data_IF_053310158582
#
_entry.id   IF_053310158582
#
_cell.length_a   1.000
_cell.length_b   1.000
_cell.length_c   1.000
_cell.angle_alpha   90.00
_cell.angle_beta   90.00
_cell.angle_gamma   90.00
#
_symmetry.space_group_name_H-M   'P 1'
#
loop_
_entity.id
_entity.type
_entity.pdbx_description
1 polymer ?
#
# COMPACT_ATOMS: atom_id res chain seq x y z
N UNK A 1 4.78 -39.54 17.51
CA UNK A 1 6.35 -38.08 17.22
C UNK A 1 6.30 -37.75 15.89
N UNK A 2 5.34 -37.01 15.60
CA UNK A 2 5.44 -36.42 14.04
C UNK A 2 6.88 -35.45 13.99
N UNK A 3 8.10 -35.42 13.80
CA UNK A 3 8.85 -34.20 13.45
C UNK A 3 8.36 -33.58 12.60
N UNK A 4 7.70 -32.23 12.71
CA UNK A 4 7.70 -31.44 12.28
C UNK A 4 9.16 -30.92 11.48
N UNK A 5 9.28 -31.11 10.09
CA UNK A 5 10.50 -30.30 9.40
C UNK A 5 10.32 -28.84 9.49
N UNK A 6 11.24 -28.04 9.60
CA UNK A 6 11.36 -26.59 9.62
C UNK A 6 11.17 -26.44 7.83
N UNK A 7 9.63 -25.85 7.82
CA UNK A 7 9.50 -25.62 6.43
C UNK A 7 10.48 -25.10 5.73
N UNK A 8 10.81 -25.34 4.66
CA UNK A 8 11.97 -24.57 3.75
C UNK A 8 11.42 -23.59 3.01
N UNK A 9 11.16 -22.05 3.67
CA UNK A 9 10.90 -21.14 2.80
C UNK A 9 10.36 -20.89 1.63
N UNK A 10 9.14 -21.39 1.07
CA UNK A 10 8.84 -21.76 -0.06
C UNK A 10 9.47 -20.64 -1.10
N UNK A 11 9.99 -20.31 -1.73
CA UNK A 11 10.54 -19.22 -3.23
C UNK A 11 9.43 -18.71 -3.69
N UNK A 12 8.41 -17.51 -3.10
CA UNK A 12 7.21 -17.17 -3.62
C UNK A 12 8.23 -16.25 -4.56
N UNK A 13 7.77 -16.18 -6.06
CA UNK A 13 8.21 -15.69 -7.27
C UNK A 13 6.88 -14.46 -7.44
N UNK A 14 5.29 -15.28 -7.28
CA UNK A 14 4.21 -14.46 -7.95
C UNK A 14 3.66 -14.17 -6.86
N UNK A 15 3.05 -13.53 -6.41
CA UNK A 15 2.00 -12.91 -5.12
C UNK A 15 0.60 -12.41 -5.46
N UNK A 16 -0.55 -11.61 -5.36
CA UNK A 16 -1.34 -10.96 -5.51
C UNK A 16 -2.54 -10.64 -4.35
N UNK A 17 -3.06 -9.12 -3.85
CA UNK A 17 -3.80 -8.98 -3.40
C UNK A 17 -5.11 -8.98 -3.10
N UNK A 18 -6.13 -9.81 -2.08
CA UNK A 18 -7.27 -9.57 -1.91
C UNK A 18 -7.83 -9.97 -0.40
N UNK A 19 -9.10 -9.16 -0.32
CA UNK A 19 -9.46 -9.02 1.21
C UNK A 19 -10.79 -10.46 1.40
N UNK A 20 -10.96 -11.08 -0.18
CA UNK A 20 -11.87 -12.27 0.08
C UNK A 20 -11.56 -13.35 0.46
N UNK A 21 -12.21 -14.51 1.16
CA UNK A 21 -11.29 -15.37 1.25
C UNK A 21 -11.56 -16.77 -0.06
N UNK A 22 -10.99 -17.50 -0.39
CA UNK A 22 -10.79 -18.17 -1.39
C UNK A 22 -11.99 -18.75 -2.21
N UNK A 23 -12.21 -18.16 -3.44
CA UNK A 23 -13.65 -18.59 -4.64
C UNK A 23 -12.59 -19.23 -5.70
N UNK A 24 -13.32 -19.98 -6.61
CA UNK A 24 -12.56 -20.66 -7.51
C UNK A 24 -12.64 -19.24 -8.81
N UNK A 25 -13.45 -18.62 -8.71
CA UNK A 25 -13.46 -17.40 -10.17
C UNK A 25 -12.78 -16.32 -9.44
N UNK A 26 -11.46 -16.25 -7.96
CA UNK A 26 -10.33 -15.27 -8.29
C UNK A 26 -9.59 -16.38 -7.50
N UNK A 27 -9.54 -17.51 -8.62
CA UNK A 27 -7.71 -18.10 -7.84
C UNK A 27 -7.35 -17.73 -9.08
N UNK A 28 -5.85 -17.29 -8.63
CA UNK A 28 -4.94 -16.91 -10.13
C UNK A 28 -3.91 -17.49 -10.06
N UNK A 29 -4.11 -18.62 -9.02
CA UNK A 29 -2.73 -19.55 -9.13
C UNK A 29 -1.35 -19.36 -9.08
N UNK A 30 -1.21 -18.33 -7.97
CA UNK A 30 0.11 -17.60 -7.94
C UNK A 30 0.52 -18.74 -6.64
N UNK A 31 2.47 -18.13 -6.21
CA UNK A 31 2.49 -18.78 -5.48
C UNK A 31 1.86 -18.46 -3.99
N UNK A 32 1.87 -17.09 -3.54
CA UNK A 32 1.27 -16.53 -2.77
C UNK A 32 -0.04 -15.67 -2.62
N UNK A 33 -0.33 -15.42 -1.82
CA UNK A 33 -2.32 -14.51 -1.44
C UNK A 33 -1.49 -13.37 -0.54
N UNK A 34 -1.38 -12.15 -0.68
CA UNK A 34 -1.60 -11.50 0.38
C UNK A 34 -2.81 -10.97 1.22
N UNK A 35 -3.43 -11.70 1.69
CA UNK A 35 -4.82 -11.34 2.63
C UNK A 35 -4.73 -10.15 3.33
N UNK A 36 -5.66 -8.71 2.64
CA UNK A 36 -5.93 -7.72 3.04
C UNK A 36 -6.30 -7.44 3.87
N UNK A 37 -5.57 -6.45 4.99
CA UNK A 37 -6.59 -6.38 6.74
C UNK A 37 -6.97 -7.61 7.15
N UNK A 38 -6.88 -7.23 8.43
CA UNK A 38 -7.53 -8.09 9.67
C UNK A 38 -9.08 -7.85 10.08
N UNK A 39 -9.68 -6.93 9.42
CA UNK A 39 -11.00 -6.75 9.47
C UNK A 39 -11.44 -7.46 9.04
N UNK A 40 -13.04 -8.19 9.85
CA UNK A 40 -14.35 -9.52 10.00
C UNK A 40 -15.28 -8.49 8.70
N UNK A 41 -15.78 -9.31 7.56
CA UNK A 41 -16.69 -9.28 7.07
C UNK A 41 -17.47 -9.52 8.19
N UNK A 42 -19.14 -9.08 8.25
CA UNK A 42 -19.93 -9.60 9.30
C UNK A 42 -19.76 -11.14 8.92
N UNK A 43 -19.32 -12.20 8.52
CA UNK A 43 -19.94 -13.46 7.92
C UNK A 43 -18.63 -14.42 8.06
N UNK A 44 -17.17 -13.55 7.75
CA UNK A 44 -16.09 -14.30 7.88
C UNK A 44 -15.14 -13.26 8.54
N UNK A 45 -14.05 -13.99 9.52
CA UNK A 45 -12.92 -13.79 10.13
C UNK A 45 -11.91 -13.87 9.53
N UNK A 46 -11.00 -12.96 9.59
CA UNK A 46 -9.23 -12.51 8.81
C UNK A 46 -8.98 -13.96 9.07
N UNK A 47 -8.98 -14.99 10.19
CA UNK A 47 -8.54 -16.61 10.64
C UNK A 47 -9.24 -17.51 9.31
N UNK A 48 -10.32 -17.04 9.59
CA UNK A 48 -10.99 -17.85 8.23
C UNK A 48 -10.46 -17.74 7.00
N UNK A 49 -10.66 -16.87 6.58
CA UNK A 49 -9.94 -15.88 4.87
C UNK A 49 -8.68 -16.72 4.92
N UNK A 50 -7.85 -16.58 5.72
CA UNK A 50 -6.38 -17.10 6.02
C UNK A 50 -6.30 -18.85 5.57
N UNK A 51 -7.15 -18.83 6.66
CA UNK A 51 -6.95 -20.39 6.07
C UNK A 51 -7.74 -21.22 5.42
N UNK A 52 -8.89 -20.56 4.48
CA UNK A 52 -9.59 -20.61 3.28
C UNK A 52 -8.39 -20.65 2.11
N UNK A 53 -7.40 -20.05 2.19
CA UNK A 53 -6.22 -19.98 1.07
C UNK A 53 -5.02 -20.73 1.45
N UNK A 54 -4.90 -20.91 2.90
CA UNK A 54 -3.79 -22.31 2.80
C UNK A 54 -4.33 -23.71 2.53
N UNK A 55 -6.02 -24.15 3.00
CA UNK A 55 -6.35 -25.39 2.22
C UNK A 55 -6.18 -25.48 0.58
N UNK A 56 -6.19 -24.49 -0.36
CA UNK A 56 -5.59 -24.78 -1.36
C UNK A 56 -3.94 -24.73 -2.12
N UNK A 57 -3.71 -24.84 -1.18
CA UNK A 57 -2.05 -24.62 -0.88
C UNK A 57 -1.26 -23.61 -1.16
N UNK A 58 -1.85 -22.15 -0.97
CA UNK A 58 -1.05 -20.90 -0.95
C UNK A 58 -0.15 -20.74 0.11
N UNK A 59 1.30 -20.36 -0.03
CA UNK A 59 1.50 -19.42 0.77
C UNK A 59 0.77 -18.02 1.24
N UNK A 60 0.50 -17.78 2.64
CA UNK A 60 -0.36 -16.44 3.01
C UNK A 60 0.38 -15.31 3.35
N UNK A 61 0.45 -14.25 3.17
CA UNK A 61 0.93 -13.28 2.98
C UNK A 61 -0.01 -12.40 3.69
N UNK A 62 0.43 -10.90 4.60
CA UNK A 62 -0.50 -9.78 5.06
C UNK A 62 -0.20 -8.91 4.06
N UNK A 63 -1.44 -7.89 3.75
CA UNK A 63 -1.54 -6.42 3.46
C UNK A 63 -2.22 -5.61 4.03
N UNK A 64 -1.84 -4.60 4.36
CA UNK A 64 -2.48 -3.23 4.57
C UNK A 64 -2.18 -2.12 4.68
N UNK A 65 -2.64 -0.81 4.09
CA UNK A 65 -2.19 0.20 4.06
C UNK A 65 -1.79 1.06 5.78
N UNK A 66 -0.74 1.75 5.80
CA UNK A 66 -0.46 2.14 6.78
C UNK A 66 -1.15 3.58 6.67
N UNK A 67 -1.13 4.43 6.22
CA UNK A 67 -1.65 5.85 5.69
C UNK A 67 -3.54 5.32 5.84
N UNK A 68 -4.09 4.10 5.28
CA UNK A 68 -5.23 4.68 5.42
C UNK A 68 -5.93 3.00 5.29
N UNK A 69 -7.31 2.62 5.57
CA UNK A 69 -7.70 1.35 5.71
C UNK A 69 -8.64 1.12 6.82
N UNK A 70 -9.57 -0.13 6.91
CA UNK A 70 -10.54 -0.06 7.24
C UNK A 70 -11.13 -0.06 9.06
N UNK A 71 -10.00 1.30 9.26
CA UNK A 71 -9.97 1.61 10.98
C UNK A 71 -11.05 2.36 11.18
N UNK A 72 -12.13 1.57 11.01
CA UNK A 72 -13.32 2.38 11.54
C UNK A 72 -13.76 2.64 13.11
N UNK A 73 -13.04 1.26 13.51
CA UNK A 73 -12.95 1.26 15.00
C UNK A 73 -12.68 2.52 15.62
N UNK A 74 -10.80 2.42 15.18
CA UNK A 74 -10.55 3.27 15.92
C UNK A 74 -10.74 4.45 15.79
N UNK A 75 -11.26 5.20 15.01
CA UNK A 75 -11.82 6.45 14.36
C UNK A 75 -13.25 6.70 15.21
N UNK A 76 -14.35 5.96 15.52
CA UNK A 76 -15.87 5.74 16.16
C UNK A 76 -15.35 5.33 17.53
N UNK A 77 -14.21 4.96 17.87
CA UNK A 77 -13.75 4.91 19.29
C UNK A 77 -14.45 3.12 19.88
N UNK A 78 -14.70 2.52 18.74
CA UNK A 78 -14.51 1.05 18.91
C UNK A 78 -13.52 0.91 20.04
N UNK A 79 -12.36 1.11 19.50
CA UNK A 79 -11.00 0.48 20.22
C UNK A 79 -10.53 0.17 21.94
N UNK A 80 -10.85 2.02 22.17
CA UNK A 80 -10.37 1.96 23.17
C UNK A 80 -11.26 3.30 23.68
N UNK A 81 -12.72 3.44 23.48
CA UNK A 81 -14.16 4.13 23.93
C UNK A 81 -13.55 5.76 23.68
N UNK A 82 -12.72 6.07 22.92
CA UNK A 82 -12.45 7.47 22.39
C UNK A 82 -12.24 7.58 20.97
N UNK A 83 -12.97 8.74 20.12
CA UNK A 83 -12.81 9.52 19.01
C UNK A 83 -11.92 9.78 18.50
N UNK A 84 -11.16 9.29 17.37
CA UNK A 84 -9.67 9.46 17.18
C UNK A 84 -9.98 10.10 15.77
N UNK A 85 -11.25 11.42 15.23
CA UNK A 85 -11.06 11.81 14.33
C UNK A 85 -10.43 13.08 13.96
N UNK A 86 -9.86 13.66 15.20
CA UNK A 86 -8.72 14.50 15.02
C UNK A 86 -7.67 14.11 14.57
N UNK A 87 -7.34 12.87 14.83
CA UNK A 87 -6.16 11.91 14.02
C UNK A 87 -6.15 11.39 12.74
N UNK A 88 -7.42 12.13 11.40
CA UNK A 88 -7.30 12.33 10.22
C UNK A 88 -7.17 13.35 9.41
N UNK A 89 -6.10 13.16 8.96
CA UNK A 89 -5.41 14.14 7.83
C UNK A 89 -6.96 15.06 7.14
N UNK A 90 -6.10 16.40 7.84
CA UNK A 90 -7.36 17.58 6.81
C UNK A 90 -6.64 18.53 6.24
N UNK A 91 -7.14 19.12 5.29
CA UNK A 91 -6.77 20.03 4.79
C UNK A 91 -6.90 21.60 5.47
N UNK A 92 -6.57 22.71 4.78
CA UNK A 92 -7.15 24.25 5.23
C UNK A 92 -8.47 24.44 5.41
N UNK A 93 -9.09 23.99 4.86
CA UNK A 93 -10.65 23.97 5.07
C UNK A 93 -11.20 23.57 6.51
N UNK A 94 -10.55 22.44 7.04
CA UNK A 94 -11.05 21.68 8.03
C UNK A 94 -11.44 20.23 7.77
N UNK A 95 -10.98 20.10 6.57
CA UNK A 95 -11.91 19.16 5.98
C UNK A 95 -11.01 17.68 5.91
N UNK A 96 -11.42 16.19 6.24
CA UNK A 96 -10.98 15.16 6.03
C UNK A 96 -10.85 14.67 5.42
N UNK A 97 -9.64 14.27 4.18
CA UNK A 97 -9.18 13.94 3.30
C UNK A 97 -9.45 11.98 3.32
N UNK A 98 -9.91 11.76 2.70
CA UNK A 98 -10.39 10.52 2.67
C UNK A 98 -10.47 9.52 1.41
N UNK A 99 -9.49 8.55 1.45
CA UNK A 99 -9.38 7.42 0.40
C UNK A 99 -10.42 6.88 -0.32
N UNK A 100 -11.58 6.93 0.25
CA UNK A 100 -12.49 6.30 -0.16
C UNK A 100 -13.89 6.84 0.68
N UNK A 101 -15.05 6.84 0.38
CA UNK A 101 -16.08 7.31 1.32
C UNK A 101 -16.17 6.24 2.79
N UNK A 102 -15.56 7.09 4.06
CA UNK A 102 -15.11 6.31 5.33
C UNK A 102 -13.79 6.10 5.54
N UNK A 103 -13.21 5.78 4.34
CA UNK A 103 -11.78 5.74 4.78
C UNK A 103 -11.09 6.85 4.69
N UNK A 104 -10.60 7.85 5.94
CA UNK A 104 -9.95 8.80 6.49
C UNK A 104 -8.39 8.67 6.11
N UNK A 105 -7.58 9.36 5.67
CA UNK A 105 -6.46 9.41 5.69
C UNK A 105 -5.55 9.89 7.57
N UNK A 106 -4.44 9.11 7.88
CA UNK A 106 -4.23 8.77 9.15
C UNK A 106 -3.41 9.64 9.23
N UNK A 107 -3.23 10.93 10.50
CA UNK A 107 -2.20 11.21 11.05
C UNK A 107 -1.31 10.25 11.55
N UNK A 108 0.13 9.84 11.80
CA UNK A 108 0.25 8.62 12.58
C UNK A 108 1.07 8.80 13.35
N UNK A 109 -0.01 9.16 14.49
CA UNK A 109 0.46 9.61 15.86
C UNK A 109 1.02 8.56 16.59
N UNK A 110 1.90 8.06 17.97
CA UNK A 110 2.16 7.50 18.85
C UNK A 110 0.72 6.47 18.97
N UNK A 111 -0.77 6.84 19.31
CA UNK A 111 -1.88 6.16 19.62
C UNK A 111 -2.20 5.69 18.39
N UNK A 112 -1.97 6.32 17.20
CA UNK A 112 -2.67 5.35 16.19
C UNK A 112 -1.73 4.06 15.93
N UNK A 113 -0.31 4.30 16.35
CA UNK A 113 0.74 3.36 16.21
C UNK A 113 0.66 2.09 17.51
N UNK A 114 0.17 2.25 18.49
CA UNK A 114 -0.53 1.62 19.29
C UNK A 114 -1.35 0.70 19.29
N UNK A 115 -3.25 1.46 18.39
CA UNK A 115 -3.98 0.50 17.42
C UNK A 115 -3.62 0.17 16.41
N UNK A 116 -2.53 0.17 15.76
CA UNK A 116 -1.97 -0.69 14.87
C UNK A 116 -1.79 -2.03 14.77
N UNK A 117 -0.34 -2.10 16.01
CA UNK A 117 0.20 -2.85 16.35
C UNK A 117 -0.46 -4.21 16.94
N UNK A 118 -1.72 -3.18 18.00
CA UNK A 118 -2.63 -4.37 18.15
C UNK A 118 -3.61 -5.41 17.37
N UNK A 119 -3.84 -4.13 16.50
CA UNK A 119 -4.92 -4.75 15.90
C UNK A 119 -4.57 -5.21 14.13
N UNK A 120 -3.38 -4.68 13.87
CA UNK A 120 -3.89 -5.29 12.60
C UNK A 120 -2.10 -6.08 12.26
N UNK A 121 -1.25 -6.14 13.30
CA UNK A 121 0.15 -6.74 13.16
C UNK A 121 0.06 -7.68 14.19
N UNK A 122 -0.31 -8.20 15.46
CA UNK A 122 -0.29 -8.75 16.69
C UNK A 122 -1.01 -10.26 15.31
N UNK A 123 -2.55 -9.91 15.17
CA UNK A 123 -3.33 -10.94 15.29
C UNK A 123 -2.73 -11.72 13.50
N UNK A 124 -1.63 -11.03 12.68
CA UNK A 124 -1.29 -11.88 11.48
C UNK A 124 -0.11 -12.52 11.72
N UNK A 125 0.57 -11.87 13.20
CA UNK A 125 1.70 -12.84 13.58
C UNK A 125 1.31 -14.20 14.35
N UNK A 126 0.19 -13.73 15.08
CA UNK A 126 -0.84 -14.96 16.25
C UNK A 126 -1.43 -15.77 14.90
N UNK A 127 -1.56 -16.04 13.59
CA UNK A 127 -1.95 -16.32 12.28
C UNK A 127 -0.95 -17.25 12.23
N UNK A 128 0.35 -16.86 12.10
CA UNK A 128 1.54 -17.82 11.52
C UNK A 128 2.09 -17.29 10.79
N UNK A 129 1.56 -15.99 9.87
CA UNK A 129 2.30 -14.86 8.94
C UNK A 129 3.37 -14.46 8.73
N UNK A 130 4.19 -14.84 8.10
CA UNK A 130 5.64 -14.27 8.09
C UNK A 130 6.25 -13.29 6.92
N UNK A 131 5.75 -12.69 6.32
CA UNK A 131 5.54 -11.74 5.33
C UNK A 131 4.36 -10.33 5.13
N UNK A 132 4.68 -9.56 5.78
CA UNK A 132 3.61 -8.33 6.04
C UNK A 132 4.35 -7.10 4.95
N UNK A 133 3.28 -6.49 4.46
CA UNK A 133 3.76 -5.65 3.14
C UNK A 133 2.83 -3.92 4.02
N UNK A 134 2.96 -3.22 4.05
CA UNK A 134 2.55 -2.32 5.03
C UNK A 134 2.57 -0.98 3.72
N UNK A 135 2.13 -0.88 2.75
CA UNK A 135 1.48 0.12 1.37
C UNK A 135 1.31 1.47 2.10
N UNK A 136 1.85 2.25 1.12
CA UNK A 136 1.19 3.91 1.06
C UNK A 136 1.41 4.50 1.58
N UNK A 137 2.87 4.87 2.70
CA UNK A 137 3.00 6.00 3.57
C UNK A 137 3.07 7.00 2.59
N UNK A 138 1.54 7.55 2.96
CA UNK A 138 1.08 8.62 2.38
C UNK A 138 0.65 9.62 3.07
N UNK A 139 1.31 11.17 3.05
CA UNK A 139 0.80 12.06 4.13
C UNK A 139 0.34 13.31 2.61
N UNK A 140 -0.92 13.92 2.35
CA UNK A 140 -0.65 14.86 1.35
C UNK A 140 -0.31 16.25 1.66
N UNK A 141 0.23 16.74 0.73
CA UNK A 141 1.03 17.85 0.83
C UNK A 141 -0.16 18.98 1.62
N UNK A 142 -1.15 19.24 0.81
CA UNK A 142 -2.07 20.27 1.03
C UNK A 142 -2.81 19.71 2.71
N UNK A 143 -2.43 18.83 3.20
CA UNK A 143 -3.02 18.48 4.27
C UNK A 143 -2.37 18.86 5.76
N UNK A 144 -2.38 19.07 6.64
CA UNK A 144 -1.51 19.33 7.96
C UNK A 144 -1.96 20.35 8.70
N UNK A 145 -3.19 20.32 8.93
CA UNK A 145 -4.32 21.33 9.36
C UNK A 145 -5.10 20.77 11.05
N UNK A 146 -5.00 19.40 11.14
CA UNK A 146 -5.44 18.76 12.04
C UNK A 146 -5.07 18.91 13.44
N UNK A 147 -5.93 18.94 14.77
CA UNK A 147 -4.92 19.04 16.02
C UNK A 147 -4.19 18.16 16.16
N UNK A 148 -4.31 16.99 15.97
CA UNK A 148 -3.14 15.78 15.85
C UNK A 148 -1.65 16.24 15.33
N UNK A 149 -1.62 17.09 13.91
CA UNK A 149 -0.86 17.54 12.96
C UNK A 149 -0.25 18.02 14.02
N UNK A 150 -0.85 19.74 14.43
CA UNK A 150 -0.10 20.47 15.65
C UNK A 150 0.30 20.09 16.56
N UNK A 151 -0.12 18.64 17.22
CA UNK A 151 0.44 18.51 18.90
C UNK A 151 1.83 17.57 18.36
N UNK A 152 2.01 16.85 17.42
CA UNK A 152 3.30 16.33 16.29
C UNK A 152 3.83 17.48 16.21
N UNK A 153 3.95 18.33 15.15
CA UNK A 153 4.56 19.58 14.91
C UNK A 153 5.68 20.42 16.25
N UNK A 154 4.79 20.21 17.42
CA UNK A 154 5.16 21.12 18.88
C UNK A 154 6.17 20.26 19.54
N UNK A 155 5.41 18.69 19.51
CA UNK A 155 6.86 17.88 19.74
C UNK A 155 7.78 17.58 19.31
N UNK A 156 8.11 17.76 17.43
CA UNK A 156 9.06 17.83 16.94
C UNK A 156 9.86 18.71 16.90
N UNK A 157 9.47 19.44 16.27
CA UNK A 157 10.04 21.12 16.56
C UNK A 157 9.89 22.02 17.59
N UNK A 158 9.16 21.97 18.73
CA UNK A 158 9.29 22.09 20.29
C UNK A 158 8.88 23.61 19.91
N UNK A 159 8.50 24.40 18.84
CA UNK A 159 7.65 25.50 19.22
C UNK A 159 6.24 25.57 18.17
N UNK A 160 5.39 26.44 18.28
CA UNK A 160 3.76 26.45 17.93
C UNK A 160 3.88 26.07 16.24
N UNK A 161 2.95 25.31 15.97
CA UNK A 161 2.39 24.93 14.77
C UNK A 161 2.26 26.23 14.14
N UNK A 162 2.85 26.31 12.63
CA UNK A 162 2.79 27.16 11.61
C UNK A 162 2.20 26.96 10.60
N UNK A 163 1.26 27.47 9.99
CA UNK A 163 -0.06 27.12 8.38
C UNK A 163 1.13 27.21 7.27
N UNK A 164 1.34 25.93 6.67
CA UNK A 164 2.21 25.91 5.50
C UNK A 164 1.80 26.91 4.45
N UNK A 165 0.79 27.00 4.61
CA UNK A 165 0.56 28.40 3.20
C UNK A 165 1.12 29.85 3.25
N UNK A 166 1.39 30.11 4.62
CA UNK A 166 1.44 31.81 4.71
C UNK A 166 3.29 31.52 4.42
N UNK A 167 4.25 30.74 4.02
CA UNK A 167 5.51 30.65 3.44
C UNK A 167 6.20 29.37 3.17
N UNK A 168 6.97 29.42 1.89
CA UNK A 168 7.69 28.50 1.83
C UNK A 168 8.95 27.79 2.80
N UNK A 169 8.85 28.47 4.11
CA UNK A 169 9.84 27.54 4.87
C UNK A 169 8.51 27.12 5.72
N UNK A 170 7.16 27.62 5.98
CA UNK A 170 6.54 26.79 6.90
C UNK A 170 6.09 25.19 6.01
N UNK A 171 6.10 25.79 4.59
CA UNK A 171 5.80 24.53 3.19
C UNK A 171 6.71 23.16 3.86
N UNK A 172 8.15 23.75 3.79
CA UNK A 172 9.28 22.95 3.97
C UNK A 172 9.04 22.29 5.41
N UNK A 173 8.85 23.06 6.43
CA UNK A 173 9.07 21.96 7.99
C UNK A 173 7.46 21.20 7.78
N UNK A 174 6.40 21.47 7.34
CA UNK A 174 5.40 21.20 7.22
C UNK A 174 5.63 19.48 6.70
N UNK A 175 6.27 19.65 5.58
CA UNK A 175 6.69 18.16 4.57
C UNK A 175 7.84 17.62 5.32
N UNK A 176 8.50 18.61 5.55
CA UNK A 176 9.66 17.60 6.57
C UNK A 176 8.89 16.58 7.70
N UNK A 177 7.82 17.43 8.39
CA UNK A 177 7.25 16.29 9.76
C UNK A 177 6.26 15.51 9.28
N UNK A 178 5.71 15.50 8.02
CA UNK A 178 4.94 14.38 7.08
C UNK A 178 5.85 13.18 6.89
N UNK A 179 7.12 13.83 5.76
CA UNK A 179 8.23 12.80 6.01
C UNK A 179 8.46 12.27 6.94
N UNK A 180 8.72 12.67 8.14
CA UNK A 180 9.21 12.08 9.08
C UNK A 180 7.89 11.04 10.23
N UNK A 181 6.96 11.84 9.57
CA UNK A 181 5.80 10.75 10.57
C UNK A 181 5.43 9.44 10.12
N UNK A 182 5.78 9.22 8.89
CA UNK A 182 5.18 8.03 8.15
C UNK A 182 6.92 7.19 8.38
N UNK A 183 7.74 8.11 8.07
CA UNK A 183 9.25 6.88 8.51
C UNK A 183 9.06 6.57 9.66
N UNK A 184 8.77 6.93 11.00
CA UNK A 184 8.60 6.73 12.39
C UNK A 184 7.60 5.66 12.29
N UNK A 185 6.84 5.74 11.32
CA UNK A 185 5.59 4.96 11.48
C UNK A 185 5.87 3.81 11.22
N UNK A 186 6.62 3.14 9.76
CA UNK A 186 6.77 2.36 9.42
C UNK A 186 7.99 1.46 10.04
N UNK A 187 8.78 2.11 10.54
CA UNK A 187 9.99 2.09 11.18
C UNK A 187 9.54 1.17 12.73
N UNK A 188 8.30 1.73 13.30
CA UNK A 188 8.01 1.14 15.04
C UNK A 188 7.30 -0.09 14.39
N UNK A 189 6.19 0.06 13.44
CA UNK A 189 5.93 -1.08 12.75
C UNK A 189 6.35 -2.47 12.77
N UNK A 190 7.74 -2.07 11.59
CA UNK A 190 8.47 -3.31 11.51
C UNK A 190 9.24 -3.74 12.93
N UNK A 191 9.52 -2.73 13.59
CA UNK A 191 10.42 -2.97 14.70
C UNK A 191 9.44 -3.99 15.38
N UNK A 192 8.21 -3.51 15.73
CA UNK A 192 6.82 -4.70 16.66
C UNK A 192 6.91 -5.62 15.49
N UNK A 193 6.95 -5.69 14.74
CA UNK A 193 6.40 -6.91 14.07
C UNK A 193 7.57 -8.27 13.80
N UNK A 194 9.07 -7.54 14.11
CA UNK A 194 10.03 -8.39 13.48
C UNK A 194 10.53 -8.90 15.40
N UNK A 195 10.13 -8.16 16.35
CA UNK A 195 10.13 -8.52 17.97
C UNK A 195 9.30 -9.48 18.54
N UNK A 196 7.68 -8.80 18.27
CA UNK A 196 6.79 -10.08 18.30
C UNK A 196 6.56 -11.17 17.66
N UNK A 197 7.40 -11.41 16.34
CA UNK A 197 7.54 -12.56 15.45
C UNK A 197 8.46 -13.27 16.10
N UNK A 198 9.79 -12.91 16.71
CA UNK A 198 10.78 -14.00 17.81
C UNK A 198 10.69 -14.15 18.98
N UNK A 199 9.40 -13.59 19.19
CA UNK A 199 8.49 -14.37 20.53
C UNK A 199 8.12 -15.50 20.32
N UNK A 200 7.14 -15.14 19.56
CA UNK A 200 6.37 -16.78 18.73
C UNK A 200 6.76 -17.29 17.92
N UNK A 201 8.57 -17.63 17.77
CA UNK A 201 9.44 -18.34 16.99
C UNK A 201 9.56 -18.42 14.95
N UNK A 202 8.86 -16.97 15.29
CA UNK A 202 8.75 -17.06 12.96
C UNK A 202 9.98 -15.74 13.21
N UNK A 203 10.33 -15.87 11.87
CA UNK A 203 11.35 -14.83 10.90
C UNK A 203 10.72 -14.02 10.14
N UNK A 204 10.17 -12.92 10.76
CA UNK A 204 9.36 -11.96 10.18
C UNK A 204 9.77 -11.21 9.33
N UNK A 205 9.46 -10.92 8.11
CA UNK A 205 9.74 -10.55 7.14
C UNK A 205 8.88 -9.26 6.64
N UNK A 206 9.69 -7.41 6.24
CA UNK A 206 8.48 -6.37 6.24
C UNK A 206 9.19 -5.75 5.03
N UNK A 207 7.82 -5.47 4.24
CA UNK A 207 7.98 -4.74 2.81
C UNK A 207 7.32 -3.66 3.41
N UNK A 208 7.48 -2.55 1.72
CA UNK A 208 6.83 -1.67 1.94
C UNK A 208 6.03 -1.44 0.05
N UNK A 209 5.00 -2.10 0.07
CA UNK A 209 4.22 -1.50 -1.18
C UNK A 209 4.75 0.03 -1.67
N UNK A 210 4.60 0.64 -2.38
CA UNK A 210 4.61 1.98 -2.67
C UNK A 210 4.77 2.36 -4.19
N UNK A 211 4.50 3.51 -4.14
CA UNK A 211 4.56 4.07 -5.66
C UNK A 211 5.81 4.82 -6.07
N UNK A 212 6.59 5.33 -6.97
CA UNK A 212 7.40 6.23 -7.36
C UNK A 212 7.26 7.56 -7.26
N UNK A 213 8.19 8.05 -6.57
CA UNK A 213 8.45 9.97 -6.70
C UNK A 213 7.91 10.38 -7.78
N UNK A 214 8.15 9.70 -9.32
CA UNK A 214 7.58 10.37 -9.92
C UNK A 214 5.93 10.31 -10.23
N UNK A 215 5.33 9.25 -9.48
CA UNK A 215 3.75 9.45 -8.87
C UNK A 215 3.72 10.17 -8.01
N UNK A 216 4.05 10.22 -6.76
CA UNK A 216 4.06 10.80 -5.68
C UNK A 216 4.34 12.76 -6.10
N UNK A 217 5.19 12.96 -6.73
CA UNK A 217 5.10 14.19 -7.39
C UNK A 217 4.11 14.76 -8.07
N UNK A 218 3.06 13.97 -9.00
CA UNK A 218 2.36 14.23 -9.77
C UNK A 218 0.77 14.30 -8.29
N UNK A 219 1.15 13.51 -7.43
CA UNK A 219 -0.55 13.10 -6.57
C UNK A 219 -0.22 14.26 -5.66
N UNK A 220 0.84 15.43 -5.31
CA UNK A 220 1.45 15.81 -4.05
C UNK A 220 0.81 15.53 -2.99
N UNK A 221 1.85 14.11 -2.99
CA UNK A 221 1.79 13.13 -2.09
C UNK A 221 3.42 13.28 -1.12
N UNK A 222 3.62 13.36 0.50
CA UNK A 222 4.98 13.63 0.93
C UNK A 222 5.00 12.06 1.71
N UNK A 223 6.04 11.09 1.02
CA UNK A 223 6.37 9.92 1.41
C UNK A 223 7.57 10.15 1.90
N UNK A 224 8.03 9.01 2.73
CA UNK A 224 9.36 8.56 3.33
C UNK A 224 10.17 7.85 2.53
N UNK A 225 9.77 8.12 0.95
CA UNK A 225 10.45 7.13 0.09
C UNK A 225 12.12 7.70 -0.15
N UNK A 226 12.71 8.15 0.17
CA UNK A 226 14.52 8.53 -0.13
C UNK A 226 15.10 7.84 0.94
N UNK A 227 14.23 7.47 2.03
CA UNK A 227 14.66 6.78 3.46
C UNK A 227 14.47 5.39 3.91
N UNK A 228 13.56 4.92 2.48
CA UNK A 228 12.92 3.27 2.86
C UNK A 228 14.10 2.87 2.52
N UNK A 229 15.17 2.86 1.47
CA UNK A 229 16.43 1.69 1.64
C UNK A 229 17.63 1.87 2.41
N UNK A 230 17.54 3.07 3.54
CA UNK A 230 18.30 3.06 4.44
C UNK A 230 17.44 2.46 5.93
N UNK A 231 15.77 1.50 5.87
CA UNK A 231 15.02 1.52 7.20
C UNK A 231 15.87 0.07 7.30
N UNK A 232 16.90 -0.12 8.53
CA UNK A 232 16.92 -0.77 9.09
C UNK A 232 15.96 -2.52 9.14
N UNK A 233 14.65 -2.04 9.33
CA UNK A 233 13.80 -3.63 9.61
C UNK A 233 12.75 -3.10 8.59
N UNK A 234 13.23 -2.57 7.20
CA UNK A 234 12.38 -2.83 5.59
C UNK A 234 13.21 -4.45 4.95
N UNK A 235 12.60 -5.51 4.76
CA UNK A 235 13.19 -6.11 3.89
C UNK A 235 13.25 -6.48 2.47
N UNK A 236 12.24 -5.34 1.87
CA UNK A 236 12.31 -5.06 0.60
C UNK A 236 11.02 -4.39 0.20
N UNK A 237 10.53 -4.18 -0.94
CA UNK A 237 9.47 -3.64 -1.18
C UNK A 237 8.50 -4.30 -2.53
N UNK A 238 7.50 -3.47 -2.93
CA UNK A 238 6.66 -3.35 -4.09
C UNK A 238 6.65 -2.32 -4.70
N UNK A 239 7.43 -2.35 -6.09
CA UNK A 239 7.00 -1.33 -6.78
C UNK A 239 5.60 -1.00 -7.59
N UNK A 240 4.77 -0.24 -6.99
CA UNK A 240 3.78 -0.25 -7.60
C UNK A 240 3.35 0.94 -8.66
N UNK A 241 3.06 0.64 -9.55
CA UNK A 241 2.62 0.95 -11.13
C UNK A 241 1.15 0.65 -11.54
N UNK A 242 0.43 1.97 -10.90
CA UNK A 242 -0.93 2.11 -11.00
C UNK A 242 -1.18 2.54 -12.87
N UNK A 243 -1.87 2.08 -13.40
CA UNK A 243 -2.25 2.42 -14.82
C UNK A 243 -2.96 3.40 -14.80
N UNK A 244 -3.55 4.17 -13.93
CA UNK A 244 -3.90 5.37 -14.06
C UNK A 244 -2.96 6.53 -13.77
N UNK A 245 -1.83 6.45 -13.70
CA UNK A 245 -0.84 7.61 -13.42
C UNK A 245 0.14 7.30 -14.76
N UNK A 246 0.34 6.14 -14.61
CA UNK A 246 1.10 5.59 -16.44
C UNK A 246 0.25 6.17 -17.48
N UNK A 247 -0.72 6.50 -17.44
CA UNK A 247 -1.73 7.25 -18.17
C UNK A 247 -1.85 8.45 -18.52
N UNK A 248 -0.95 9.17 -17.09
CA UNK A 248 -1.82 10.77 -17.00
C UNK A 248 -0.65 11.21 -18.65
N UNK A 249 -1.38 12.01 -19.34
CA UNK A 249 -0.70 12.52 -20.37
C UNK A 249 0.43 13.73 -20.23
N UNK A 250 1.66 13.26 -20.82
CA UNK A 250 2.60 14.68 -20.81
C UNK A 250 2.80 14.65 -22.05
N UNK A 251 3.92 15.60 -22.31
CA UNK A 251 4.21 16.39 -23.74
C UNK A 251 5.81 15.64 -23.79
N UNK A 252 5.43 15.68 -25.19
CA UNK A 252 7.31 15.07 -25.89
C UNK A 252 6.72 15.28 -27.16
N UNK A 253 7.91 16.11 -27.70
CA UNK A 253 7.68 16.51 -29.20
C UNK A 253 6.70 17.64 -29.41
N UNK A 254 6.14 18.50 -28.79
CA UNK A 254 5.18 19.49 -28.74
C UNK A 254 3.88 18.60 -28.64
N UNK A 255 3.88 17.19 -28.71
CA UNK A 255 2.41 16.83 -28.26
C UNK A 255 2.26 16.01 -26.98
N UNK A 256 0.92 16.49 -26.51
CA UNK A 256 0.41 15.78 -25.50
C UNK A 256 -0.41 14.71 -25.70
N UNK A 257 0.41 13.41 -25.24
CA UNK A 257 -0.73 12.65 -25.23
C UNK A 257 -0.35 11.62 -23.95
N UNK A 258 -1.39 9.92 -23.71
CA UNK A 258 -1.10 9.20 -22.75
C UNK A 258 0.13 8.66 -23.14
N UNK A 259 1.41 8.44 -22.79
CA UNK A 259 2.82 7.55 -22.70
C UNK A 259 2.76 6.38 -21.63
N UNK A 260 2.09 5.34 -22.07
CA UNK A 260 1.55 4.48 -20.63
C UNK A 260 3.12 3.55 -20.47
N UNK A 261 3.65 3.03 -21.67
CA UNK A 261 4.72 2.58 -21.69
C UNK A 261 5.96 3.33 -20.98
N UNK A 262 6.30 4.14 -21.93
CA UNK A 262 7.33 4.98 -21.17
C UNK A 262 7.33 5.84 -19.68
N UNK A 263 6.21 5.97 -19.27
CA UNK A 263 5.76 6.49 -18.14
C UNK A 263 5.86 4.72 -17.10
N UNK A 264 5.40 4.06 -17.46
CA UNK A 264 5.71 2.54 -16.20
C UNK A 264 6.94 2.34 -16.54
N UNK A 265 8.10 2.50 -17.40
CA UNK A 265 9.37 2.62 -17.70
C UNK A 265 10.15 3.21 -16.75
N UNK A 266 9.98 4.43 -16.55
CA UNK A 266 10.34 5.02 -15.52
C UNK A 266 9.83 4.89 -14.42
N UNK A 267 9.04 4.76 -13.59
CA UNK A 267 8.22 4.39 -12.79
C UNK A 267 9.21 3.38 -11.81
N UNK A 268 9.43 2.27 -12.83
CA UNK A 268 10.19 1.10 -12.56
C UNK A 268 11.25 1.22 -11.68
N UNK A 269 12.26 1.88 -13.25
CA UNK A 269 13.46 2.53 -12.66
C UNK A 269 14.04 2.87 -12.30
N UNK A 270 12.83 4.11 -11.84
CA UNK A 270 13.38 4.91 -10.46
C UNK A 270 13.34 4.04 -9.23
N UNK A 271 12.52 3.52 -9.18
CA UNK A 271 12.34 2.50 -8.02
C UNK A 271 13.24 1.08 -7.69
N UNK A 272 13.51 0.94 -9.00
CA UNK A 272 14.58 -0.39 -9.15
C UNK A 272 16.22 0.17 -8.62
N UNK A 273 16.23 1.46 -9.31
CA UNK A 273 17.62 2.28 -9.08
C UNK A 273 17.64 2.89 -7.83
N UNK A 274 16.62 2.83 -6.75
CA UNK A 274 16.79 3.19 -5.55
C UNK A 274 16.99 1.76 -4.69
N UNK A 275 16.62 0.98 -4.81
CA UNK A 275 16.73 -0.33 -4.40
C UNK A 275 17.43 -1.09 -4.55
N UNK A 276 17.98 -1.51 -5.95
CA UNK A 276 19.01 -2.43 -6.53
C UNK A 276 20.67 -2.37 -5.59
N UNK A 277 20.85 -1.15 -5.19
CA UNK A 277 22.28 -0.94 -4.14
C UNK A 277 22.02 -1.68 -3.19
N UNK A 278 20.85 -1.92 -2.13
CA UNK A 278 21.28 -2.03 -0.78
C UNK A 278 20.53 -4.11 -1.20
N UNK A 279 19.96 -4.67 -2.23
CA UNK A 279 20.01 -5.85 -2.48
C UNK A 279 19.18 -6.66 -1.65
N UNK A 280 18.20 -5.73 -0.97
CA UNK A 280 16.70 -6.31 -1.11
C UNK A 280 15.70 -6.54 -2.11
N UNK A 281 14.67 -7.56 -1.87
CA UNK A 281 13.74 -8.08 -2.26
C UNK A 281 12.68 -6.91 -2.93
N UNK A 282 12.57 -6.81 -4.52
CA UNK A 282 11.70 -6.05 -4.87
C UNK A 282 10.68 -6.58 -5.49
N UNK A 283 9.20 -6.59 -5.70
CA UNK A 283 8.39 -6.93 -6.19
C UNK A 283 7.87 -5.85 -7.24
N UNK A 284 7.90 -6.65 -8.86
CA UNK A 284 7.00 -5.61 -9.70
C UNK A 284 5.31 -5.65 -9.65
N UNK A 285 4.57 -5.02 -9.65
CA UNK A 285 3.05 -4.63 -9.07
C UNK A 285 3.13 -4.53 -10.72
N UNK A 286 2.22 -4.77 -11.89
CA UNK A 286 1.17 -3.79 -12.33
C UNK A 286 -0.46 -4.05 -12.09
N UNK A 287 -0.79 -2.74 -11.82
CA UNK A 287 -1.92 -2.59 -11.40
C UNK A 287 -3.13 -1.79 -12.30
N UNK A 288 -3.58 -3.01 -13.08
CA UNK A 288 -4.36 -2.33 -14.30
C UNK A 288 -5.48 -1.96 -13.65
N UNK A 289 -5.72 -0.76 -13.87
CA UNK A 289 -6.92 -0.20 -13.35
C UNK A 289 -8.40 -0.50 -14.50
N UNK A 290 -9.40 -0.52 -13.94
CA UNK A 290 -11.07 -0.41 -14.35
C UNK A 290 -10.82 0.94 -14.08
N UNK A 291 -11.62 1.56 -15.37
CA UNK A 291 -12.02 2.77 -15.74
C UNK A 291 -13.32 2.76 -15.90
N UNK A 292 -14.74 3.45 -15.68
CA UNK A 292 -15.55 2.16 -15.38
C UNK A 292 -16.11 3.73 -17.01
N UNK A 293 -15.24 4.64 -17.37
CA UNK A 293 -15.68 5.08 -18.49
C UNK A 293 -14.56 4.47 -19.83
N UNK A 294 -13.76 3.43 -19.48
CA UNK A 294 -13.11 2.39 -20.96
C UNK A 294 -13.87 1.39 -20.91
N UNK A 295 -13.14 0.59 -22.30
CA UNK A 295 -13.82 -0.64 -22.55
C UNK A 295 -12.77 -1.21 -22.49
N UNK A 296 -12.31 -2.92 -22.85
CA UNK A 296 -11.80 -4.52 -22.33
C UNK A 296 -10.71 -3.78 -23.27
N UNK A 297 -10.61 -3.12 -24.52
CA UNK A 297 -9.59 -3.12 -25.51
C UNK A 297 -8.58 -1.91 -25.26
N UNK A 298 -8.70 -0.54 -24.62
CA UNK A 298 -8.32 0.28 -23.64
C UNK A 298 -7.47 -0.71 -22.28
N UNK A 299 -8.41 -1.73 -21.45
CA UNK A 299 -7.55 -1.94 -20.14
C UNK A 299 -6.41 -3.08 -21.14
N UNK A 300 -6.58 -3.56 -22.07
CA UNK A 300 -6.06 -5.08 -22.31
C UNK A 300 -4.64 -4.18 -23.12
N UNK A 301 -4.72 -2.86 -23.66
CA UNK A 301 -3.77 -2.56 -24.20
C UNK A 301 -3.26 -1.45 -23.04
N UNK A 302 -3.85 -1.16 -21.91
CA UNK A 302 -2.74 -0.44 -21.05
C UNK A 302 -2.20 -1.28 -20.04
N UNK A 303 -2.93 -2.88 -19.63
CA UNK A 303 -2.04 -3.87 -19.25
C UNK A 303 -0.98 -4.31 -20.12
N UNK A 304 -0.96 -4.33 -21.39
CA UNK A 304 0.19 -4.91 -21.51
C UNK A 304 1.28 -4.08 -21.89
N UNK A 305 1.03 -3.08 -21.86
CA UNK A 305 2.00 -1.26 -21.44
C UNK A 305 2.62 -1.31 -20.77
N UNK A 306 2.14 -2.05 -19.30
CA UNK A 306 2.75 -1.77 -18.22
C UNK A 306 3.49 -3.21 -17.79
N UNK A 307 2.80 -3.97 -17.92
CA UNK A 307 3.74 -5.24 -18.22
C UNK A 307 4.48 -5.65 -18.63
N UNK A 308 4.30 -4.80 -20.12
CA UNK A 308 5.73 -4.76 -20.85
C UNK A 308 6.81 -3.89 -20.24
N UNK A 309 6.51 -2.92 -19.95
CA UNK A 309 7.51 -2.40 -19.45
C UNK A 309 8.51 -2.84 -18.06
N UNK A 310 8.15 -3.57 -17.45
CA UNK A 310 8.35 -4.35 -16.23
C UNK A 310 9.39 -5.02 -16.40
N UNK A 311 8.89 -6.01 -17.82
CA UNK A 311 9.87 -7.15 -18.14
C UNK A 311 11.18 -6.99 -18.64
N UNK A 312 11.56 -5.24 -19.25
CA UNK A 312 12.55 -4.46 -19.29
C UNK A 312 13.84 -4.60 -18.26
N UNK A 313 13.60 -4.97 -17.18
CA UNK A 313 14.29 -5.40 -15.75
C UNK A 313 14.80 -6.31 -15.55
N UNK A 314 14.93 -7.33 -16.23
CA UNK A 314 15.28 -8.56 -16.10
C UNK A 314 15.80 -9.10 -14.96
N UNK A 315 16.48 -7.85 -13.89
CA UNK A 315 16.96 -8.60 -12.69
C UNK A 315 16.14 -8.82 -11.68
N UNK A 316 14.88 -8.48 -11.92
CA UNK A 316 13.46 -8.56 -11.42
C UNK A 316 12.71 -9.90 -11.38
N UNK A 317 12.78 -10.60 -10.85
CA UNK A 317 12.02 -11.76 -11.03
C UNK A 317 11.20 -11.76 -10.09
N UNK A 318 10.65 -11.03 -9.30
CA UNK A 318 9.34 -10.82 -8.06
C UNK A 318 8.28 -10.69 -9.16
N UNK A 319 7.23 -11.05 -8.97
CA UNK A 319 5.88 -10.20 -9.33
C UNK A 319 4.67 -9.86 -8.51
N UNK A 320 3.59 -9.19 -7.79
CA UNK A 320 2.78 -8.92 -7.69
C UNK A 320 1.95 -9.10 -8.28
N UNK A 321 0.84 -10.06 -9.49
CA UNK A 321 0.26 -9.93 -10.69
C UNK A 321 -1.01 -10.01 -9.76
N UNK A 322 -1.63 -9.29 -10.63
CA UNK A 322 -3.32 -9.01 -10.92
C UNK A 322 -3.28 -8.74 -9.79
N UNK A 323 -3.45 -7.46 -8.87
CA UNK A 323 -3.93 -7.31 -7.38
C UNK A 323 -5.46 -7.28 -7.61
N UNK A 324 -6.33 -7.82 -6.61
CA UNK A 324 -7.85 -7.14 -6.42
C UNK A 324 -7.98 -8.16 -7.57
N UNK A 325 -8.07 -9.56 -7.58
CA UNK A 325 -8.31 -10.34 -8.99
C UNK A 325 -10.08 -10.64 -9.07
N UNK A 326 -11.30 -9.81 -8.01
CA UNK A 326 -12.17 -10.01 -8.44
C UNK A 326 -12.88 -8.65 -9.01
N UNK A 327 -11.95 -7.59 -9.17
CA UNK A 327 -12.18 -6.60 -10.40
C UNK A 327 -12.87 -7.03 -11.41
N UNK A 328 -11.21 -7.94 -11.78
CA UNK A 328 -11.05 -8.57 -13.13
C UNK A 328 -12.45 -9.58 -13.43
N UNK A 329 -12.10 -10.59 -12.74
CA UNK A 329 -12.88 -11.58 -12.88
C UNK A 329 -14.69 -11.51 -12.96
N UNK A 330 -14.97 -11.19 -11.94
CA UNK A 330 -16.27 -10.98 -10.96
C UNK A 330 -16.97 -9.32 -11.76
N UNK A 331 -16.47 -8.47 -12.05
CA UNK A 331 -16.37 -7.09 -12.71
C UNK A 331 -17.42 -7.22 -14.09
N UNK A 332 -18.13 -6.29 -14.22
CA UNK A 332 -18.72 -6.60 -15.90
C UNK A 332 -17.85 -4.99 -16.14
N UNK A 333 -17.37 -4.87 -17.61
CA UNK A 333 -16.54 -3.82 -18.01
C UNK A 333 -17.32 -3.56 -19.57
N UNK A 334 -17.69 -2.17 -19.63
CA UNK A 334 -18.29 -1.98 -21.10
C UNK A 334 -17.27 -2.64 -22.09
N UNK A 335 -18.65 -3.00 -23.42
CA UNK A 335 -18.23 -3.59 -24.79
C UNK A 335 -17.41 -2.82 -25.45
N UNK A 336 -17.79 -1.46 -25.34
CA UNK A 336 -16.84 0.02 -26.11
C UNK A 336 -17.28 0.85 -25.04
N UNK A 337 -16.06 1.83 -25.45
CA UNK A 337 -16.17 3.00 -24.81
C UNK A 337 -17.49 3.78 -24.90
N UNK A 338 -18.19 3.98 -25.88
CA UNK A 338 -19.48 4.45 -26.31
C UNK A 338 -20.66 3.93 -25.96
N UNK A 339 -20.59 2.38 -24.85
CA UNK A 339 -21.68 1.33 -24.48
C UNK A 339 -21.79 1.54 -23.49
N UNK A 340 -22.80 1.66 -23.08
CA UNK A 340 -24.37 1.08 -21.58
C UNK A 340 -23.60 -0.16 -21.40
N UNK A 341 -23.93 -1.21 -22.74
CA UNK A 341 -23.67 -2.50 -22.78
C UNK A 341 -22.45 -2.91 -21.85
N UNK A 342 -22.06 -4.12 -20.73
CA UNK A 342 -21.51 -4.49 -20.22
C UNK A 342 -21.19 -6.19 -20.18
N UNK A 343 -20.20 -6.69 -20.34
CA UNK A 343 -19.73 -8.25 -20.54
C UNK A 343 -18.66 -8.12 -19.73
N UNK A 344 -18.65 -9.36 -19.09
CA UNK A 344 -16.82 -10.73 -18.78
C UNK A 344 -16.00 -10.81 -19.69
#
# INVERSE_FOLDING_TARGET
LGMLLPGMAQNVKTTFQTSSHWKPTIDVRADAVMVYGTGSSPQISFQERVDSWRKQGYTTHFMTGIAWGGYSDYFTGKWDGKQHMDEGQKDMKGDTIVHNPGTPYIVPTLNYLKYFKETQIKPVIDAGIREIFLEEPEFWAFAGYSESFKREWQDYYGFPWRAQHLSAENTSLSNKLKYHLYYRALNEAFTYAKEYGREKGLDVRCYVPTHSLINYSMWHIVSPEASLASMKNCDGYIAQVWTGTSRVPNYFNGKRKERVFETAFLEYGSMESMTRPTGRKMFFLTDPIEDAKKDWADYKLNYQATFTAQLLYPQIADYEVMPWPARIYERLYRVSANSEEKAK
#
